data_IF_130208715639
#
_entry.id   IF_130208715639
#
_cell.length_a   1.000
_cell.length_b   1.000
_cell.length_c   1.000
_cell.angle_alpha   90.00
_cell.angle_beta   90.00
_cell.angle_gamma   90.00
#
_symmetry.space_group_name_H-M   'P 1'
#
loop_
_entity.id
_entity.type
_entity.pdbx_description
1 polymer ?
#
# COMPACT_ATOMS: atom_id res chain seq x y z
N UNK A 1 4.09 15.45 10.01
CA UNK A 1 4.75 14.00 9.18
C UNK A 1 6.25 14.60 9.02
N UNK A 2 7.01 13.25 9.36
CA UNK A 2 7.99 12.89 9.47
C UNK A 2 8.82 12.80 8.26
N UNK A 3 9.96 13.07 7.69
CA UNK A 3 10.86 12.07 6.81
C UNK A 3 11.10 11.12 6.91
N UNK A 4 10.51 10.25 8.01
CA UNK A 4 11.02 8.96 8.84
C UNK A 4 9.96 8.32 9.42
N UNK A 5 8.76 8.59 8.60
CA UNK A 5 7.37 7.93 8.62
C UNK A 5 7.28 6.43 8.12
N UNK A 6 6.90 5.37 8.84
CA UNK A 6 7.10 4.14 8.49
C UNK A 6 5.45 3.54 8.36
N UNK A 7 5.11 2.93 7.48
CA UNK A 7 3.66 2.16 7.64
C UNK A 7 3.82 1.01 7.73
N UNK A 8 3.35 0.04 8.83
CA UNK A 8 3.53 -1.48 8.85
C UNK A 8 1.95 -1.75 8.90
N UNK A 9 2.46 -3.08 8.20
CA UNK A 9 0.90 -3.74 8.14
C UNK A 9 1.18 -5.20 7.63
N UNK A 10 -0.36 -6.14 7.75
CA UNK A 10 -0.08 -7.50 7.41
C UNK A 10 -0.73 -7.54 6.25
N UNK A 11 -0.58 -8.12 4.85
CA UNK A 11 -0.40 -8.03 3.45
C UNK A 11 -1.16 -9.39 3.08
N UNK A 12 -2.18 -9.75 2.29
CA UNK A 12 -2.13 -10.68 1.36
C UNK A 12 -1.11 -10.75 0.42
N UNK A 13 -0.97 -11.97 -0.12
CA UNK A 13 0.51 -11.96 -0.95
C UNK A 13 -0.57 -11.67 -1.95
N UNK A 14 -1.19 -12.12 -2.83
CA UNK A 14 -1.72 -11.72 -4.44
C UNK A 14 -1.98 -10.20 -4.30
N UNK A 15 -2.37 -9.31 -2.91
CA UNK A 15 -2.21 -7.76 -3.02
C UNK A 15 -1.32 -7.60 -2.62
N UNK A 16 -0.10 -7.63 -2.09
CA UNK A 16 1.09 -7.46 -2.05
C UNK A 16 2.14 -7.28 -3.19
N UNK A 17 2.18 -8.59 -3.87
CA UNK A 17 2.21 -8.76 -5.65
C UNK A 17 1.75 -7.97 -6.51
N UNK A 18 0.38 -7.74 -6.56
CA UNK A 18 -0.27 -6.61 -7.46
C UNK A 18 0.39 -5.17 -6.64
N UNK A 19 0.67 -5.07 -5.76
CA UNK A 19 1.38 -3.61 -5.41
C UNK A 19 2.56 -3.27 -5.55
N UNK A 20 3.51 -4.43 -6.03
CA UNK A 20 5.02 -4.30 -6.31
C UNK A 20 5.05 -4.28 -8.01
N UNK A 21 4.41 -4.77 -8.59
CA UNK A 21 3.93 -4.73 -9.85
C UNK A 21 3.48 -3.52 -10.24
N UNK A 22 2.70 -2.61 -9.43
CA UNK A 22 2.20 -1.23 -9.70
C UNK A 22 3.24 0.14 -9.52
N UNK A 23 4.38 -0.87 -8.84
CA UNK A 23 5.76 0.46 -8.62
C UNK A 23 5.57 0.82 -7.10
N UNK A 24 4.62 0.57 -6.47
CA UNK A 24 4.75 0.62 -5.09
C UNK A 24 5.58 -0.28 -3.90
N UNK A 25 6.19 0.55 -3.53
CA UNK A 25 7.70 0.40 -2.92
C UNK A 25 7.16 -0.09 -1.34
N UNK A 26 6.85 -1.65 -1.38
CA UNK A 26 6.67 -1.92 0.13
C UNK A 26 7.53 -3.80 -0.06
N UNK A 27 7.83 -3.65 1.28
CA UNK A 27 9.09 -4.48 1.91
C UNK A 27 8.35 -5.46 2.52
N UNK A 28 9.01 -7.27 2.41
CA UNK A 28 8.52 -7.98 3.68
C UNK A 28 9.11 -7.70 5.02
N UNK A 29 8.99 -7.80 6.40
CA UNK A 29 9.80 -8.04 7.11
C UNK A 29 9.61 -9.04 8.03
N UNK A 30 8.91 -10.31 7.45
CA UNK A 30 9.05 -11.69 7.80
C UNK A 30 8.41 -12.42 6.93
N UNK A 31 8.23 -13.91 7.72
CA UNK A 31 7.32 -15.15 7.09
C UNK A 31 6.35 -14.51 6.33
N UNK A 32 5.52 -15.36 5.57
CA UNK A 32 3.92 -15.75 5.41
C UNK A 32 3.75 -16.24 6.36
N UNK A 33 2.70 -16.18 6.75
CA UNK A 33 1.61 -17.00 7.58
C UNK A 33 -0.08 -17.12 6.67
N UNK A 34 -0.31 -18.51 7.34
CA UNK A 34 -1.66 -18.53 6.51
C UNK A 34 -2.76 -17.95 7.77
N UNK A 35 -4.01 -16.68 7.81
CA UNK A 35 -4.80 -15.76 8.19
C UNK A 35 -5.79 -16.16 7.92
N UNK A 36 -6.91 -15.74 8.32
CA UNK A 36 -8.26 -15.29 7.82
C UNK A 36 -8.43 -16.44 6.41
N UNK A 37 -8.08 -17.52 5.84
CA UNK A 37 -8.18 -18.16 4.50
C UNK A 37 -7.47 -17.25 3.51
N UNK A 38 -6.14 -16.43 3.99
CA UNK A 38 -5.22 -16.47 2.80
C UNK A 38 -4.43 -16.32 3.47
N UNK A 39 -2.60 -16.31 2.62
CA UNK A 39 -0.87 -16.69 3.10
C UNK A 39 -1.25 -14.68 2.82
N UNK A 40 -0.11 -14.37 3.88
CA UNK A 40 -0.52 -13.18 4.56
C UNK A 40 0.77 -12.77 4.81
N UNK A 41 1.64 -11.77 4.63
CA UNK A 41 2.95 -10.95 4.81
C UNK A 41 3.43 -10.07 5.81
N UNK A 42 3.65 -10.09 6.55
CA UNK A 42 3.88 -8.78 7.45
C UNK A 42 4.98 -7.74 6.61
N UNK A 43 4.45 -6.44 6.32
CA UNK A 43 5.12 -5.85 5.61
C UNK A 43 5.46 -4.48 6.38
N UNK A 44 6.64 -3.30 5.28
CA UNK A 44 7.12 -1.89 5.58
C UNK A 44 6.59 -1.27 4.42
N UNK A 45 6.09 -0.19 4.46
CA UNK A 45 6.65 1.08 3.52
C UNK A 45 6.90 2.21 4.46
N UNK A 46 8.01 3.15 3.63
CA UNK A 46 8.32 4.44 3.64
C UNK A 46 7.36 5.14 2.97
N UNK A 47 7.10 6.50 3.61
CA UNK A 47 6.76 7.48 2.93
C UNK A 47 6.55 7.60 1.54
N UNK A 48 8.25 7.69 0.83
CA UNK A 48 8.70 8.02 0.08
C UNK A 48 8.57 6.80 -1.14
N UNK A 49 8.34 5.62 -0.26
CA UNK A 49 7.83 4.14 -1.24
C UNK A 49 6.60 4.11 -1.38
N UNK A 50 5.59 4.61 -0.86
CA UNK A 50 3.83 5.11 -1.13
C UNK A 50 3.63 6.41 -2.31
N UNK A 51 4.63 7.77 -1.80
CA UNK A 51 4.21 8.64 -2.32
C UNK A 51 4.47 8.61 -3.98
N UNK A 52 5.27 8.29 -4.66
CA UNK A 52 5.61 8.17 -5.82
C UNK A 52 4.48 7.39 -6.58
N UNK A 53 3.70 6.54 -5.63
CA UNK A 53 2.55 5.73 -6.46
C UNK A 53 1.26 6.74 -6.21
N UNK A 54 1.28 7.37 -5.06
CA UNK A 54 -0.07 8.11 -4.57
C UNK A 54 -0.01 9.28 -5.36
N UNK A 55 1.43 10.39 -5.60
CA UNK A 55 1.27 11.50 -6.16
C UNK A 55 1.29 11.21 -7.72
N UNK A 56 1.39 10.12 -8.57
CA UNK A 56 1.06 10.03 -10.14
C UNK A 56 -0.41 9.61 -10.36
N UNK A 57 -0.89 9.28 -9.28
CA UNK A 57 -2.52 8.39 -9.21
C UNK A 57 -3.28 9.17 -8.85
N UNK A 58 -3.10 10.67 -7.89
CA UNK A 58 -3.80 11.46 -7.07
C UNK A 58 -5.02 11.94 -7.80
N UNK A 59 -5.13 12.30 -8.70
CA UNK A 59 -6.44 12.88 -9.78
C UNK A 59 -7.60 11.40 -9.92
N UNK A 60 -7.30 10.39 -8.97
CA UNK A 60 -8.40 9.06 -8.85
C UNK A 60 -9.15 10.16 -7.39
N UNK A 61 -8.71 10.38 -6.52
CA UNK A 61 -8.78 11.19 -5.76
C UNK A 61 -10.42 12.36 -5.81
N UNK A 62 -9.59 13.04 -6.92
CA UNK A 62 -10.89 13.98 -7.32
C UNK A 62 -11.69 13.76 -8.14
N UNK A 63 -12.21 12.37 -8.59
CA UNK A 63 -13.56 11.62 -9.10
C UNK A 63 -14.35 11.40 -7.75
N UNK A 64 -13.93 10.87 -7.06
CA UNK A 64 -14.48 10.60 -5.67
C UNK A 64 -15.19 11.61 -5.01
N UNK A 65 -14.39 13.04 -4.84
CA UNK A 65 -14.81 13.85 -4.22
C UNK A 65 -16.52 14.51 -5.35
N UNK A 66 -16.39 14.37 -6.25
CA UNK A 66 -17.26 14.93 -7.35
C UNK A 66 -18.56 14.34 -6.81
N UNK A 67 -18.63 12.94 -6.30
CA UNK A 67 -18.82 12.04 -6.24
C UNK A 67 -20.13 11.98 -5.09
N UNK A 68 -19.15 12.89 -3.75
CA UNK A 68 -20.14 13.41 -2.33
C UNK A 68 -20.62 14.60 -2.49
N UNK A 69 -20.17 15.52 -3.72
CA UNK A 69 -21.08 16.88 -3.55
C UNK A 69 -22.31 17.08 -4.45
N UNK A 70 -22.88 15.63 -4.70
CA UNK A 70 -24.03 15.26 -5.52
C UNK A 70 -24.99 14.78 -4.51
#
# INVERSE_FOLDING_TARGET
>A
ESDNDIALAECDNKLLRIMRLMGIQVQSIGESMEYLGSETTPVYATRDGLANFFNKNRWLMDRCTVASVL
#
